data_IF_108695021295
#
_entry.id   IF_108695021295
#
_cell.length_a   1.000
_cell.length_b   1.000
_cell.length_c   1.000
_cell.angle_alpha   90.00
_cell.angle_beta   90.00
_cell.angle_gamma   90.00
#
_symmetry.space_group_name_H-M   'P 1'
#
loop_
_entity.id
_entity.type
_entity.pdbx_description
1 polymer ?
#
# COMPACT_ATOMS: atom_id res chain seq x y z
N UNK A 1 13.26 34.16 26.32
CA UNK A 1 12.24 33.40 27.22
C UNK A 1 10.77 33.21 26.47
N UNK A 2 10.34 32.65 26.13
CA UNK A 2 9.18 31.59 25.30
C UNK A 2 8.55 30.49 25.75
N UNK A 3 7.73 30.33 26.84
CA UNK A 3 6.94 29.61 27.78
C UNK A 3 5.82 28.68 26.30
N UNK A 4 6.38 27.58 26.14
CA UNK A 4 5.89 26.84 24.84
C UNK A 4 4.70 26.04 25.89
N UNK A 5 3.11 26.82 25.69
CA UNK A 5 2.04 25.94 26.37
C UNK A 5 1.90 25.35 25.29
N UNK A 6 2.08 23.98 26.53
CA UNK A 6 1.77 22.71 26.16
C UNK A 6 0.19 22.69 26.74
N UNK A 7 -1.01 22.77 25.73
CA UNK A 7 -2.21 22.75 25.96
C UNK A 7 -3.03 21.09 26.83
N UNK A 8 -2.69 20.70 27.91
CA UNK A 8 -3.02 19.71 28.39
C UNK A 8 -4.86 19.61 28.29
N UNK A 9 -5.26 18.99 27.57
CA UNK A 9 -6.56 18.02 27.22
C UNK A 9 -7.35 17.71 28.70
N UNK A 10 -8.18 18.42 28.94
CA UNK A 10 -8.72 18.35 30.11
C UNK A 10 -9.37 16.74 30.68
N UNK A 11 -9.13 16.21 31.18
CA UNK A 11 -9.21 14.68 31.56
C UNK A 11 -10.88 14.27 31.19
N UNK A 12 -11.40 15.44 31.02
CA UNK A 12 -12.90 14.75 30.91
C UNK A 12 -12.89 15.14 29.39
N UNK A 13 -12.19 15.69 28.38
CA UNK A 13 -12.23 15.39 26.94
C UNK A 13 -11.36 14.06 26.73
N UNK A 14 -10.46 13.49 27.56
CA UNK A 14 -9.58 12.38 26.84
C UNK A 14 -10.67 11.30 27.24
N UNK A 15 -11.57 11.68 28.14
CA UNK A 15 -12.50 10.48 28.65
C UNK A 15 -13.48 10.12 27.53
N UNK A 16 -13.87 11.24 27.56
CA UNK A 16 -15.04 11.37 25.87
C UNK A 16 -14.35 10.76 24.88
N UNK A 17 -13.21 11.27 24.46
CA UNK A 17 -12.71 10.58 23.18
C UNK A 17 -12.48 9.01 23.17
N UNK A 18 -11.78 8.29 24.24
CA UNK A 18 -11.76 6.98 25.13
C UNK A 18 -13.04 6.51 25.03
N UNK A 19 -14.05 7.54 25.54
CA UNK A 19 -15.57 6.41 25.20
C UNK A 19 -15.60 6.61 24.30
N UNK A 20 -15.50 7.10 22.91
CA UNK A 20 -16.72 7.44 21.79
C UNK A 20 -15.64 6.93 20.48
N UNK A 21 -14.38 6.70 20.80
CA UNK A 21 -13.69 5.95 20.28
C UNK A 21 -13.96 3.94 20.76
N UNK A 22 -14.30 3.71 22.01
CA UNK A 22 -14.37 2.62 22.46
C UNK A 22 -15.99 2.07 22.03
N UNK A 23 -17.24 2.53 22.03
CA UNK A 23 -18.18 2.60 21.46
C UNK A 23 -18.24 2.41 19.90
N UNK A 24 -17.49 3.13 19.11
CA UNK A 24 -17.33 3.03 17.68
C UNK A 24 -16.56 1.89 17.28
N UNK A 25 -15.56 1.00 18.28
CA UNK A 25 -14.40 0.57 17.60
C UNK A 25 -15.34 -1.07 17.77
N UNK A 26 -16.04 -0.81 19.31
CA UNK A 26 -16.97 -2.01 19.88
C UNK A 26 -18.20 -2.72 19.79
N UNK A 27 -18.52 -1.37 19.79
CA UNK A 27 -20.33 -1.79 19.46
C UNK A 27 -20.87 -1.70 18.09
N UNK A 28 -20.10 -1.06 17.10
CA UNK A 28 -20.19 -1.06 15.65
C UNK A 28 -20.14 -2.26 15.20
N UNK A 29 -18.61 -2.89 15.39
CA UNK A 29 -18.49 -4.53 15.00
C UNK A 29 -19.38 -5.55 15.60
N UNK A 30 -19.76 -5.58 16.31
CA UNK A 30 -20.79 -6.41 17.50
C UNK A 30 -22.34 -6.43 16.66
N UNK A 31 -22.56 -4.75 16.63
CA UNK A 31 -24.04 -4.62 16.22
C UNK A 31 -24.27 -5.64 14.38
N UNK A 32 -22.82 -5.63 13.19
CA UNK A 32 -23.29 -6.04 12.30
C UNK A 32 -22.60 -7.61 12.64
N UNK A 33 -21.34 -7.92 13.43
CA UNK A 33 -21.27 -9.02 13.27
C UNK A 33 -22.14 -10.32 13.88
N UNK A 34 -22.73 -9.82 14.75
CA UNK A 34 -23.44 -10.67 15.87
C UNK A 34 -25.20 -11.13 14.71
N UNK A 35 -25.34 -10.53 14.48
CA UNK A 35 -26.28 -10.53 13.55
C UNK A 35 -25.98 -11.07 12.11
N UNK A 36 -24.82 -10.50 11.63
CA UNK A 36 -24.48 -11.53 10.36
C UNK A 36 -24.34 -12.76 11.33
N UNK A 37 -23.41 -13.47 12.07
CA UNK A 37 -23.73 -14.51 12.48
C UNK A 37 -24.60 -15.61 12.87
N UNK A 38 -25.94 -14.66 13.44
CA UNK A 38 -26.78 -14.92 13.86
C UNK A 38 -27.94 -15.38 12.56
N UNK A 39 -27.89 -14.77 11.68
CA UNK A 39 -28.96 -15.07 10.25
C UNK A 39 -28.11 -15.62 9.16
N UNK A 40 -27.06 -15.42 9.25
CA UNK A 40 -26.19 -15.73 7.99
C UNK A 40 -25.12 -16.76 8.82
N UNK A 41 -25.00 -17.86 8.92
CA UNK A 41 -24.21 -18.27 9.81
C UNK A 41 -22.99 -19.38 8.97
N UNK A 42 -23.16 -19.37 7.66
CA UNK A 42 -22.08 -20.04 6.62
C UNK A 42 -21.40 -18.74 5.77
N UNK A 43 -22.16 -17.39 5.58
CA UNK A 43 -21.27 -16.25 5.09
C UNK A 43 -20.30 -15.87 6.29
N UNK A 44 -20.83 -15.63 7.70
CA UNK A 44 -19.45 -15.90 8.90
C UNK A 44 -18.72 -16.44 8.82
N UNK A 45 -18.77 -17.82 8.48
CA UNK A 45 -17.54 -18.75 8.58
C UNK A 45 -16.89 -18.71 7.38
N UNK A 46 -16.95 -18.56 6.27
CA UNK A 46 -16.60 -17.73 5.02
C UNK A 46 -15.45 -16.44 5.38
N UNK A 47 -16.29 -15.99 6.31
CA UNK A 47 -15.58 -14.24 6.47
C UNK A 47 -14.43 -14.69 7.53
N UNK A 48 -14.78 -15.81 8.85
CA UNK A 48 -13.67 -16.04 9.67
C UNK A 48 -12.72 -16.90 9.25
N UNK A 49 -12.40 -17.37 8.08
CA UNK A 49 -11.25 -18.96 7.85
C UNK A 49 -10.55 -17.57 6.77
N UNK A 50 -11.58 -16.91 6.12
CA UNK A 50 -10.96 -15.79 4.85
C UNK A 50 -9.98 -14.86 5.84
N UNK A 51 -10.55 -14.64 7.00
CA UNK A 51 -9.62 -13.05 7.68
C UNK A 51 -8.60 -14.14 8.78
N UNK A 52 -9.17 -15.29 8.94
CA UNK A 52 -7.94 -15.54 9.93
C UNK A 52 -6.73 -16.63 9.03
N UNK A 53 -6.81 -16.45 7.73
CA UNK A 53 -5.73 -17.16 6.69
C UNK A 53 -4.87 -15.86 6.37
N UNK A 54 -5.82 -14.43 5.85
CA UNK A 54 -5.36 -12.94 6.02
C UNK A 54 -4.23 -12.95 7.09
N UNK A 55 -4.13 -13.07 8.30
CA UNK A 55 -3.90 -12.69 9.65
C UNK A 55 -2.48 -13.38 9.56
N UNK A 56 -3.20 -14.97 9.21
CA UNK A 56 -2.07 -15.99 9.03
C UNK A 56 -0.63 -15.44 8.00
N UNK A 57 -0.48 -15.17 7.23
CA UNK A 57 -0.06 -14.52 6.07
C UNK A 57 1.60 -13.51 7.14
N UNK A 58 0.73 -12.80 7.91
CA UNK A 58 1.73 -11.73 8.37
C UNK A 58 2.24 -12.38 10.13
N UNK A 59 3.50 -12.06 9.89
CA UNK A 59 4.55 -12.70 10.90
C UNK A 59 4.89 -11.46 11.98
N UNK A 60 4.96 -11.46 13.34
CA UNK A 60 4.96 -12.16 14.43
C UNK A 60 3.24 -11.79 14.09
N UNK A 61 2.12 -12.90 14.45
CA UNK A 61 0.78 -12.56 14.67
C UNK A 61 1.07 -11.97 16.02
N UNK A 62 0.86 -10.75 16.29
CA UNK A 62 0.13 -9.94 17.25
C UNK A 62 -1.23 -9.83 17.74
N UNK A 63 -1.40 -9.65 18.98
CA UNK A 63 -2.94 -8.72 19.06
C UNK A 63 -2.94 -7.26 18.51
N UNK A 64 -2.08 -6.54 18.54
CA UNK A 64 -1.59 -5.43 17.73
C UNK A 64 -2.31 -5.66 16.13
N UNK A 65 -1.76 -6.93 15.04
CA UNK A 65 -2.33 -7.51 14.43
C UNK A 65 -3.37 -7.41 13.85
N UNK A 66 -4.08 -8.38 14.99
CA UNK A 66 -5.80 -9.07 14.87
C UNK A 66 -6.40 -7.98 15.15
N UNK A 67 -6.21 -6.75 15.99
CA UNK A 67 -6.78 -5.43 16.52
C UNK A 67 -7.06 -4.71 15.13
N UNK A 68 -5.89 -4.28 14.54
CA UNK A 68 -5.67 -3.74 12.73
C UNK A 68 -6.62 -4.30 11.82
N UNK A 69 -6.58 -5.79 12.12
CA UNK A 69 -6.91 -6.13 11.07
C UNK A 69 -8.77 -6.20 11.01
N UNK A 70 -8.69 -6.82 12.20
CA UNK A 70 -10.46 -6.94 12.45
C UNK A 70 -11.32 -5.28 12.56
N UNK A 71 -10.95 -4.20 13.32
CA UNK A 71 -11.63 -3.40 13.92
C UNK A 71 -10.68 -1.90 13.72
N UNK A 72 -9.67 -2.00 12.93
CA UNK A 72 -8.74 -0.95 12.26
C UNK A 72 -8.81 -0.51 10.99
N UNK A 73 -7.81 -0.58 10.39
CA UNK A 73 -7.45 0.24 8.98
C UNK A 73 -7.42 -1.25 7.52
N UNK A 74 -6.99 -2.17 8.15
CA UNK A 74 -7.40 -3.63 7.74
C UNK A 74 -8.84 -4.33 7.86
N UNK A 75 -9.91 -3.16 8.31
CA UNK A 75 -11.23 -3.84 8.40
C UNK A 75 -11.52 -4.28 6.53
N UNK A 76 -11.14 -3.10 5.44
CA UNK A 76 -11.37 -2.50 4.32
C UNK A 76 -10.86 -4.20 3.30
N UNK A 77 -9.57 -4.38 3.57
CA UNK A 77 -9.05 -5.90 3.57
C UNK A 77 -9.74 -7.25 4.02
N UNK A 78 -10.35 -6.93 5.44
CA UNK A 78 -11.28 -8.58 5.72
C UNK A 78 -12.60 -8.65 4.75
N UNK A 79 -13.24 -7.03 4.66
CA UNK A 79 -14.08 -7.19 4.04
C UNK A 79 -14.14 -7.85 2.49
N UNK A 80 -13.26 -7.32 2.10
CA UNK A 80 -12.63 -8.69 0.35
C UNK A 80 -11.73 -9.63 0.66
N UNK A 81 -11.64 -9.97 2.10
CA UNK A 81 -11.19 -11.50 2.10
C UNK A 81 -11.34 -12.26 1.32
N UNK A 82 -13.05 -12.70 0.95
CA UNK A 82 -13.22 -13.58 0.48
C UNK A 82 -12.81 -13.64 -0.66
N UNK A 83 -12.90 -12.59 -1.64
CA UNK A 83 -12.17 -12.01 -3.21
C UNK A 83 -11.04 -12.49 -2.87
N UNK A 84 -10.33 -12.00 -1.78
CA UNK A 84 -9.10 -12.24 -2.29
C UNK A 84 -8.59 -13.61 -2.33
N UNK A 85 -9.18 -14.71 -1.31
CA UNK A 85 -8.81 -16.13 -1.34
C UNK A 85 -9.65 -16.77 -2.62
N UNK A 86 -10.38 -15.83 -2.87
CA UNK A 86 -10.72 -16.38 -5.00
C UNK A 86 -9.65 -16.23 -5.89
N UNK A 87 -9.08 -14.87 -5.42
CA UNK A 87 -8.12 -14.50 -6.46
C UNK A 87 -6.41 -15.05 -6.15
N UNK A 88 -6.60 -15.81 -4.88
CA UNK A 88 -5.29 -16.75 -4.64
C UNK A 88 -5.85 -18.12 -5.05
N UNK A 89 -6.46 -18.41 -5.26
CA UNK A 89 -7.16 -20.00 -6.19
C UNK A 89 -7.21 -19.84 -7.85
N UNK A 90 -7.16 -18.81 -8.18
CA UNK A 90 -7.11 -18.40 -9.68
C UNK A 90 -5.96 -17.51 -10.36
N UNK A 91 -4.91 -17.70 -8.93
CA UNK A 91 -3.56 -17.07 -9.49
C UNK A 91 -3.07 -18.39 -9.42
N UNK A 92 -3.43 -19.67 -8.94
CA UNK A 92 -2.72 -20.97 -8.98
C UNK A 92 -2.19 -21.06 -10.36
N UNK A 93 -0.86 -21.65 -10.95
CA UNK A 93 -0.23 -22.27 -9.55
C UNK A 93 0.84 -21.29 -8.95
N UNK A 94 0.44 -20.15 -9.40
CA UNK A 94 1.72 -18.83 -8.63
C UNK A 94 0.86 -18.55 -7.50
N UNK A 95 1.65 -19.09 -6.67
CA UNK A 95 1.67 -19.10 -5.17
C UNK A 95 1.70 -17.73 -4.61
N UNK A 96 1.13 -16.98 -3.79
CA UNK A 96 1.38 -15.81 -3.48
C UNK A 96 2.32 -15.81 -1.98
N UNK A 97 3.68 -15.40 -2.08
CA UNK A 97 4.82 -15.63 -1.35
C UNK A 97 4.66 -14.46 -0.25
N UNK A 98 3.94 -13.56 -0.61
CA UNK A 98 3.91 -12.42 0.17
C UNK A 98 5.23 -11.17 0.02
N UNK A 99 6.11 -11.65 0.05
CA UNK A 99 7.31 -10.64 -0.39
C UNK A 99 7.84 -11.05 -1.13
N UNK A 100 8.63 -10.86 -2.64
CA UNK A 100 9.04 -11.50 -3.97
C UNK A 100 10.51 -10.98 -3.63
N UNK A 101 11.55 -11.35 -4.96
CA UNK A 101 12.74 -11.16 -5.21
C UNK A 101 12.14 -10.53 -7.11
N UNK A 102 13.24 -10.14 -7.90
CA UNK A 102 12.48 -9.81 -9.20
C UNK A 102 12.59 -11.26 -10.27
N UNK A 103 13.36 -12.46 -9.56
CA UNK A 103 13.67 -13.57 -9.69
C UNK A 103 12.49 -14.55 -9.61
N UNK A 104 11.74 -14.30 -8.75
CA UNK A 104 10.51 -15.25 -8.27
C UNK A 104 9.30 -14.44 -9.43
N UNK A 105 9.32 -13.69 -10.13
CA UNK A 105 8.35 -12.82 -11.01
C UNK A 105 8.61 -14.03 -12.50
N UNK A 106 7.60 -13.99 -13.30
CA UNK A 106 7.63 -14.97 -14.59
C UNK A 106 8.33 -13.89 -15.41
N UNK A 107 9.18 -14.24 -16.65
CA UNK A 107 9.87 -13.68 -17.25
C UNK A 107 9.44 -12.08 -18.13
N UNK A 108 8.04 -12.30 -18.63
CA UNK A 108 7.65 -10.99 -19.09
C UNK A 108 7.15 -10.23 -17.51
N UNK A 109 7.24 -10.32 -16.97
CA UNK A 109 7.25 -9.88 -15.31
C UNK A 109 8.52 -8.62 -15.42
N UNK A 110 9.61 -9.60 -15.09
CA UNK A 110 10.86 -9.02 -14.84
C UNK A 110 11.04 -7.82 -15.60
N UNK A 111 11.00 -8.05 -17.30
CA UNK A 111 10.87 -7.31 -18.26
C UNK A 111 10.79 -6.15 -18.08
N UNK A 112 9.12 -6.07 -17.90
CA UNK A 112 8.71 -4.82 -17.54
C UNK A 112 8.82 -3.99 -16.62
N UNK A 113 9.48 -4.94 -15.43
CA UNK A 113 9.81 -3.87 -14.37
C UNK A 113 11.41 -3.61 -14.78
N UNK A 114 12.50 -4.32 -15.46
CA UNK A 114 13.43 -3.70 -15.69
C UNK A 114 13.62 -2.69 -16.26
N UNK A 115 12.70 -2.58 -17.71
CA UNK A 115 12.92 -1.38 -18.24
C UNK A 115 11.87 -0.13 -17.92
N UNK A 116 10.95 -0.53 -16.92
CA UNK A 116 10.20 0.84 -16.19
C UNK A 116 11.41 1.65 -15.19
N UNK A 117 12.12 0.44 -14.70
CA UNK A 117 13.53 0.95 -13.70
C UNK A 117 14.20 2.07 -14.67
N UNK A 118 15.15 0.88 -15.94
CA UNK A 118 16.14 1.53 -16.85
C UNK A 118 15.62 2.68 -17.35
N UNK A 119 13.94 3.05 -17.51
CA UNK A 119 13.15 4.17 -17.78
C UNK A 119 13.23 5.65 -17.11
N UNK A 120 12.96 5.37 -15.64
CA UNK A 120 13.03 6.13 -14.32
C UNK A 120 14.48 6.60 -14.21
N UNK A 121 15.08 5.75 -14.01
CA UNK A 121 16.80 6.33 -14.16
C UNK A 121 17.46 7.55 -14.87
N UNK A 122 16.78 6.87 -16.35
CA UNK A 122 17.08 8.12 -17.05
C UNK A 122 16.26 9.13 -17.90
N UNK A 123 15.41 9.57 -16.87
CA UNK A 123 14.45 10.43 -16.53
C UNK A 123 14.81 11.52 -15.79
N UNK A 124 15.83 11.40 -15.31
CA UNK A 124 16.49 12.63 -13.95
C UNK A 124 15.10 12.85 -12.93
N UNK A 125 14.37 11.99 -12.98
CA UNK A 125 13.16 12.13 -12.18
C UNK A 125 13.56 12.96 -10.83
N UNK A 126 14.24 12.42 -10.14
CA UNK A 126 15.14 13.06 -8.64
C UNK A 126 15.18 14.61 -8.23
N UNK A 127 15.79 15.03 -9.48
CA UNK A 127 16.42 16.48 -9.50
C UNK A 127 15.05 17.11 -10.04
N UNK A 128 14.03 16.74 -11.34
CA UNK A 128 12.86 17.13 -11.67
C UNK A 128 11.98 17.52 -10.45
N UNK A 129 11.74 16.36 -9.36
CA UNK A 129 10.82 16.32 -8.19
C UNK A 129 11.33 17.07 -7.09
N UNK A 130 12.98 17.55 -6.42
CA UNK A 130 13.27 18.13 -5.81
C UNK A 130 12.57 19.61 -5.62
N UNK A 131 12.61 20.17 -6.41
CA UNK A 131 12.28 21.44 -5.91
C UNK A 131 10.93 21.57 -6.04
N UNK A 132 10.00 20.84 -6.87
CA UNK A 132 8.63 20.56 -6.64
C UNK A 132 7.92 19.73 -5.40
N UNK A 133 8.93 19.00 -4.34
CA UNK A 133 8.64 18.16 -3.29
C UNK A 133 8.91 19.09 -1.86
N UNK A 134 10.60 19.70 -1.96
CA UNK A 134 10.64 20.73 -0.71
C UNK A 134 10.02 20.83 0.36
N UNK A 135 8.69 21.68 0.14
CA UNK A 135 8.24 21.82 1.25
C UNK A 135 6.85 20.82 1.99
N UNK A 136 6.57 20.13 1.24
CA UNK A 136 5.93 19.05 1.85
C UNK A 136 6.57 17.92 2.22
N UNK A 137 5.66 16.94 3.66
CA UNK A 137 6.56 15.89 4.11
C UNK A 137 6.54 14.60 3.21
N UNK A 138 5.45 14.57 2.28
CA UNK A 138 4.94 13.34 1.82
C UNK A 138 4.29 14.01 -0.17
N UNK A 139 5.23 13.52 -1.09
CA UNK A 139 5.03 13.78 -2.34
C UNK A 139 4.47 12.76 -3.13
N UNK A 140 3.45 12.82 -4.01
CA UNK A 140 3.06 12.06 -4.71
C UNK A 140 2.76 12.29 -6.17
N UNK A 141 3.41 11.44 -7.22
CA UNK A 141 3.21 12.11 -8.78
C UNK A 141 2.89 10.97 -9.46
N UNK A 142 1.54 10.78 -10.20
CA UNK A 142 1.41 9.64 -10.94
C UNK A 142 1.28 9.73 -11.94
N UNK A 143 1.64 8.76 -13.18
CA UNK A 143 1.89 8.96 -14.73
C UNK A 143 1.07 7.85 -14.78
N UNK A 144 0.40 7.14 -14.56
CA UNK A 144 -0.27 5.99 -14.91
C UNK A 144 -1.33 5.26 -13.59
N UNK A 145 -2.49 5.36 -13.58
CA UNK A 145 -3.31 4.86 -12.69
C UNK A 145 -4.18 4.03 -12.94
N UNK A 146 -3.99 2.73 -12.27
CA UNK A 146 -5.12 1.48 -12.84
C UNK A 146 -5.56 1.13 -14.64
N UNK A 147 -4.21 1.28 -15.19
CA UNK A 147 -4.54 0.26 -16.42
C UNK A 147 -4.25 2.13 -17.33
N UNK A 148 -4.76 3.09 -16.77
CA UNK A 148 -4.94 4.31 -17.75
C UNK A 148 -3.42 5.76 -17.59
N UNK A 149 -3.12 5.98 -18.66
CA UNK A 149 -2.10 7.00 -18.64
C UNK A 149 -2.92 8.68 -18.11
N UNK A 150 -2.76 8.85 -17.28
CA UNK A 150 -2.32 10.59 -16.83
C UNK A 150 -1.30 11.46 -17.53
N UNK A 151 -2.29 12.96 -17.31
CA UNK A 151 -0.95 13.96 -17.81
C UNK A 151 -0.79 14.11 -16.87
N UNK A 152 0.48 13.96 -16.28
CA UNK A 152 1.53 14.66 -15.18
C UNK A 152 1.87 15.72 -15.62
N UNK A 153 2.70 16.50 -14.88
CA UNK A 153 3.08 17.72 -14.93
C UNK A 153 4.70 17.77 -15.39
N UNK A 154 5.38 16.28 -14.97
CA UNK A 154 6.54 15.60 -15.68
C UNK A 154 6.46 14.88 -16.87
N UNK A 155 6.89 15.42 -18.09
CA UNK A 155 6.89 14.17 -18.80
C UNK A 155 7.54 13.01 -19.15
N UNK A 156 7.14 11.76 -19.05
CA UNK A 156 8.59 10.89 -19.29
C UNK A 156 7.60 9.92 -20.11
N UNK A 157 8.71 10.39 -21.57
CA UNK A 157 7.21 9.34 -22.49
C UNK A 157 7.73 8.22 -22.82
N UNK A 158 8.41 7.52 -21.68
CA UNK A 158 8.81 5.74 -21.67
C UNK A 158 7.97 5.40 -20.46
N UNK A 159 7.58 5.75 -20.17
CA UNK A 159 6.14 5.53 -19.10
C UNK A 159 4.99 5.05 -19.56
N UNK A 160 4.62 6.17 -20.67
CA UNK A 160 3.18 5.82 -21.40
C UNK A 160 2.78 4.79 -22.66
N UNK A 161 4.25 4.16 -22.66
CA UNK A 161 4.47 2.80 -23.76
C UNK A 161 2.64 1.56 -23.11
N UNK A 162 2.83 1.06 -24.05
CA UNK A 162 1.78 0.21 -23.89
C UNK A 162 2.46 -1.13 -22.96
N UNK A 163 2.07 -1.39 -21.35
CA UNK A 163 2.38 -2.09 -20.17
C UNK A 163 0.93 -3.43 -20.35
N UNK A 164 1.90 -4.54 -20.42
CA UNK A 164 1.03 -5.37 -20.41
C UNK A 164 0.51 -5.99 -18.92
N UNK A 165 1.91 -5.67 -18.04
CA UNK A 165 1.60 -6.10 -16.33
C UNK A 165 1.49 -5.13 -15.41
N UNK A 166 1.92 -3.89 -15.47
CA UNK A 166 1.76 -2.66 -15.07
C UNK A 166 0.82 -1.82 -15.37
N UNK A 167 0.16 -1.53 -14.11
CA UNK A 167 -1.35 -0.96 -13.78
C UNK A 167 -0.79 0.17 -13.33
N UNK A 168 -0.22 0.44 -12.70
CA UNK A 168 0.18 1.90 -11.56
C UNK A 168 1.39 2.27 -11.84
N UNK A 169 2.00 3.97 -12.68
CA UNK A 169 2.99 4.18 -12.25
C UNK A 169 3.37 5.29 -11.73
N UNK A 170 3.83 5.90 -10.53
CA UNK A 170 4.14 7.05 -9.83
C UNK A 170 5.28 7.36 -8.95
N UNK A 171 5.66 8.56 -8.63
CA UNK A 171 6.95 8.29 -7.92
C UNK A 171 6.68 9.21 -6.29
N UNK A 172 6.36 8.64 -5.78
CA UNK A 172 6.50 8.50 -4.21
C UNK A 172 7.93 9.47 -3.50
N UNK A 173 7.76 10.86 -2.73
CA UNK A 173 8.77 10.97 -2.16
C UNK A 173 8.68 11.28 -0.43
N UNK A 174 9.45 10.96 0.02
CA UNK A 174 9.67 11.10 1.52
C UNK A 174 10.46 12.17 1.87
N UNK A 175 10.21 13.46 2.49
CA UNK A 175 10.74 14.13 3.21
C UNK A 175 11.52 13.60 4.39
N UNK A 176 12.36 14.95 4.81
CA UNK A 176 12.91 14.19 6.17
C UNK A 176 12.25 13.61 7.01
N UNK A 177 12.24 12.57 7.86
CA UNK A 177 11.75 12.00 9.14
C UNK A 177 10.44 11.91 8.98
N UNK A 178 10.08 11.13 7.81
CA UNK A 178 9.03 10.63 7.52
C UNK A 178 8.47 8.98 7.43
N UNK A 179 6.97 8.93 8.26
CA UNK A 179 7.06 7.59 8.08
C UNK A 179 5.40 7.52 8.15
N UNK A 180 5.16 6.17 7.42
CA UNK A 180 3.51 5.79 7.10
C UNK A 180 3.52 5.49 8.65
N UNK A 181 1.83 5.22 8.59
CA UNK A 181 1.17 4.26 9.58
C UNK A 181 1.41 3.07 8.74
N UNK A 182 1.15 1.92 10.30
CA UNK A 182 1.33 0.92 9.62
C UNK A 182 -0.19 0.29 9.16
N UNK A 183 -0.37 0.03 7.76
CA UNK A 183 -1.72 -0.32 7.25
C UNK A 183 -1.69 -1.52 6.21
N UNK A 184 -2.83 -1.32 5.70
CA UNK A 184 -2.99 -3.09 4.77
C UNK A 184 -3.67 -2.43 3.29
N UNK A 185 -3.14 -2.97 2.21
CA UNK A 185 -4.09 -2.38 1.28
C UNK A 185 -5.33 -3.52 1.24
N UNK A 186 -5.82 -3.26 -0.24
CA UNK A 186 -7.02 -3.76 0.12
C UNK A 186 -7.62 -5.00 -1.02
N UNK A 187 -6.62 -5.03 -1.82
CA UNK A 187 -7.05 -6.29 -2.61
C UNK A 187 -5.67 -6.68 -3.40
N UNK A 188 -5.99 -8.24 -3.49
CA UNK A 188 -4.97 -8.53 -3.96
C UNK A 188 -4.69 -9.25 -5.61
N UNK A 189 -5.10 -8.30 -6.36
CA UNK A 189 -5.30 -8.19 -7.52
C UNK A 189 -3.70 -7.77 -8.40
N UNK A 190 -2.74 -7.33 -7.32
CA UNK A 190 -1.77 -6.57 -7.78
C UNK A 190 -0.66 -6.42 -7.04
N UNK A 191 0.37 -6.80 -7.05
CA UNK A 191 1.70 -6.47 -6.23
C UNK A 191 2.26 -5.24 -6.29
N UNK A 192 2.83 -4.74 -5.35
CA UNK A 192 3.23 -3.43 -5.24
C UNK A 192 4.93 -3.81 -5.29
N UNK A 193 5.37 -3.07 -6.42
CA UNK A 193 7.03 -2.67 -6.44
C UNK A 193 7.32 -0.97 -6.39
N UNK A 194 8.79 -1.26 -5.04
CA UNK A 194 8.78 -0.22 -4.97
C UNK A 194 10.53 -0.22 -5.24
N UNK A 195 11.17 0.73 -6.19
CA UNK A 195 12.25 0.94 -6.63
C UNK A 195 12.95 2.64 -6.18
N UNK A 196 13.72 2.56 -5.58
CA UNK A 196 14.41 3.69 -4.49
C UNK A 196 15.50 3.97 -5.82
N UNK A 197 15.43 5.40 -6.12
CA UNK A 197 15.92 6.37 -6.90
C UNK A 197 17.38 7.13 -6.57
N UNK A 198 17.04 6.83 -5.31
CA UNK A 198 18.55 7.93 -5.16
C UNK A 198 19.31 6.65 -4.13
N UNK A 199 20.52 7.03 -3.62
CA UNK A 199 21.14 6.13 -2.37
C UNK A 199 20.58 6.95 -1.48
N UNK A 200 20.73 5.73 -0.19
CA UNK A 200 20.59 6.15 1.03
C UNK A 200 21.58 6.04 1.67
N UNK A 201 22.19 6.74 2.59
CA UNK A 201 23.40 6.74 3.36
C UNK A 201 23.52 6.22 4.72
N UNK A 202 22.14 5.45 5.48
CA UNK A 202 21.72 4.82 6.59
C UNK A 202 20.82 3.91 6.68
N UNK A 203 21.09 2.87 7.39
CA UNK A 203 19.21 2.07 7.51
C UNK A 203 18.12 2.24 8.07
N UNK A 204 18.05 4.14 8.22
CA UNK A 204 17.13 3.91 8.85
C UNK A 204 15.74 4.58 7.98
N UNK A 205 16.25 4.72 6.59
CA UNK A 205 15.10 4.28 5.57
C UNK A 205 15.03 3.00 5.34
N UNK A 206 13.75 2.98 5.84
CA UNK A 206 13.28 1.01 5.61
C UNK A 206 12.02 1.31 5.26
N UNK A 207 11.69 -0.25 4.97
CA UNK A 207 10.49 -0.87 4.82
C UNK A 207 9.86 -1.82 5.43
N UNK A 208 8.49 -2.28 6.10
CA UNK A 208 8.73 -3.39 6.29
C UNK A 208 7.43 -3.59 6.45
N UNK A 209 7.23 -5.26 6.19
CA UNK A 209 6.06 -5.68 5.03
C UNK A 209 5.70 -6.90 5.79
N UNK A 210 4.75 -7.44 6.45
CA UNK A 210 4.41 -8.81 7.03
C UNK A 210 5.26 -9.44 8.02
N UNK A 211 6.43 -8.60 8.53
CA UNK A 211 7.41 -8.66 9.55
C UNK A 211 8.54 -8.96 8.58
N UNK A 212 8.95 -8.79 7.42
CA UNK A 212 10.01 -8.43 6.90
C UNK A 212 10.66 -7.00 6.63
N UNK A 213 11.82 -6.71 7.01
CA UNK A 213 12.36 -5.91 7.16
C UNK A 213 13.18 -5.82 5.78
N UNK A 214 13.33 -4.46 4.90
CA UNK A 214 14.21 -4.14 4.05
C UNK A 214 14.41 -2.63 4.44
N UNK A 215 16.04 -2.66 4.30
CA UNK A 215 17.02 -1.22 4.35
C UNK A 215 17.05 -0.75 2.92
N UNK A 216 16.14 0.07 2.43
CA UNK A 216 16.68 1.27 1.44
C UNK A 216 18.25 1.58 0.73
N UNK A 217 19.39 1.66 1.79
CA UNK A 217 20.59 1.39 1.61
C UNK A 217 21.06 -0.01 0.93
N UNK A 218 20.69 -1.06 0.97
CA UNK A 218 21.13 -2.54 0.86
C UNK A 218 20.51 -2.51 -0.62
N UNK A 219 18.76 -2.26 -0.32
CA UNK A 219 18.30 -2.98 -1.59
C UNK A 219 16.97 -1.97 -1.86
N UNK A 220 17.50 -1.54 -3.06
CA UNK A 220 16.55 -0.22 -4.07
C UNK A 220 15.68 -0.95 -4.64
N UNK A 221 14.99 -2.53 -4.52
CA UNK A 221 14.11 -2.94 -5.26
C UNK A 221 13.20 -3.43 -4.22
N UNK A 222 12.11 -3.62 -3.77
CA UNK A 222 11.03 -4.60 -2.86
C UNK A 222 9.96 -4.74 -3.99
N UNK A 223 9.51 -5.85 -3.92
CA UNK A 223 8.21 -6.60 -4.08
C UNK A 223 7.51 -6.61 -3.32
N UNK A 224 5.90 -7.04 -3.50
CA UNK A 224 5.26 -7.17 -1.95
C UNK A 224 3.63 -7.25 -2.45
N UNK A 225 3.17 -8.11 -1.27
CA UNK A 225 1.61 -7.97 -1.54
C UNK A 225 1.40 -7.15 -0.67
N UNK A 226 0.64 -5.77 -1.01
CA UNK A 226 0.38 -4.66 -0.45
C UNK A 226 -0.56 -5.09 1.03
N UNK A 227 -1.82 -6.30 0.60
CA UNK A 227 -2.43 -6.61 1.66
C UNK A 227 -2.27 -7.27 2.89
N UNK A 228 -0.48 -7.52 2.84
CA UNK A 228 0.36 -7.37 4.42
C UNK A 228 0.52 -6.14 4.94
N UNK A 229 0.56 -6.25 6.53
CA UNK A 229 0.39 -5.03 6.90
C UNK A 229 1.38 -4.66 6.89
N UNK A 230 1.84 -3.57 6.26
CA UNK A 230 3.49 -2.67 6.14
C UNK A 230 3.16 -1.31 6.31
N UNK A 231 4.48 -0.55 6.87
CA UNK A 231 4.88 0.80 7.03
C UNK A 231 6.49 0.64 6.05
N UNK A 232 6.52 2.48 5.68
CA UNK A 232 7.48 2.65 5.09
C UNK A 232 7.80 3.82 5.61
N UNK A 233 9.04 3.81 5.99
CA UNK A 233 9.80 5.15 7.14
C UNK A 233 11.26 5.59 6.23
N UNK A 234 11.28 6.57 6.48
CA UNK A 234 13.11 7.37 6.22
C UNK A 234 12.91 8.47 7.20
N UNK A 235 13.67 7.98 8.46
CA UNK A 235 13.99 8.70 9.25
C UNK A 235 15.25 9.67 9.32
N UNK A 236 15.73 9.82 8.22
CA UNK A 236 16.88 10.17 7.80
C UNK A 236 16.75 11.12 7.76
N UNK A 237 18.00 12.54 7.36
CA UNK A 237 17.56 13.78 7.28
C UNK A 237 17.78 14.12 5.60
N UNK A 238 17.88 13.00 4.66
CA UNK A 238 17.62 12.62 3.26
C UNK A 238 16.39 12.32 2.91
N UNK A 239 16.32 13.47 1.85
CA UNK A 239 14.68 13.08 1.03
C UNK A 239 15.14 11.57 0.43
N UNK A 240 13.87 11.26 0.14
CA UNK A 240 13.73 9.35 -0.37
C UNK A 240 12.86 9.73 -1.25
N UNK A 241 13.49 9.13 -2.59
CA UNK A 241 12.66 8.87 -3.81
C UNK A 241 12.37 7.47 -4.36
N UNK A 242 11.12 7.50 -4.66
CA UNK A 242 10.82 6.27 -4.85
C UNK A 242 9.64 5.85 -6.15
N UNK A 243 10.19 5.04 -7.11
CA UNK A 243 9.12 4.83 -7.88
C UNK A 243 8.32 3.73 -7.46
N UNK A 244 7.29 3.91 -7.24
CA UNK A 244 5.63 3.35 -7.14
C UNK A 244 5.07 2.82 -8.07
N UNK A 245 4.90 1.47 -7.68
CA UNK A 245 4.36 0.64 -9.00
C UNK A 245 3.54 -0.42 -8.61
N UNK A 246 2.48 -0.66 -9.65
CA UNK A 246 1.52 -1.77 -9.25
C UNK A 246 1.56 -2.61 -10.53
N UNK A 247 2.04 -3.72 -10.40
CA UNK A 247 1.96 -4.78 -11.44
C UNK A 247 0.77 -6.02 -10.86
N UNK A 248 -0.09 -6.32 -12.11
CA UNK A 248 -0.87 -7.32 -12.04
C UNK A 248 -0.11 -8.82 -11.51
N UNK A 249 -1.16 -8.94 -10.45
CA UNK A 249 -0.69 -10.21 -9.47
C UNK A 249 -0.03 -11.48 -10.45
N UNK A 250 1.15 -12.14 -10.96
CA UNK A 250 1.31 -13.18 -11.73
C UNK A 250 0.16 -14.31 -11.01
N UNK A 251 -1.02 -14.55 -12.94
CA UNK A 251 -1.34 -15.85 -12.81
C UNK A 251 -1.88 -16.13 -14.44
N UNK A 252 -2.37 -17.02 -14.72
CA UNK A 252 -2.43 -17.69 -15.82
C UNK A 252 -3.79 -17.04 -16.32
N UNK A 253 -4.70 -15.92 -15.73
CA UNK A 253 -5.54 -15.21 -16.09
C UNK A 253 -5.33 -14.14 -16.24
N UNK A 254 -4.50 -13.65 -17.09
CA UNK A 254 -4.11 -11.77 -16.54
C UNK A 254 -5.00 -10.60 -17.03
N UNK A 255 -6.01 -11.25 -17.97
CA UNK A 255 -6.98 -10.81 -18.42
C UNK A 255 -8.11 -10.62 -17.29
N UNK A 256 -8.11 -11.38 -17.00
CA UNK A 256 -9.62 -11.46 -15.48
C UNK A 256 -8.82 -10.34 -14.60
N UNK A 257 -7.20 -10.24 -14.08
CA UNK A 257 -6.88 -9.50 -12.88
C UNK A 257 -6.89 -8.26 -13.73
N UNK A 258 -6.75 -7.71 -14.78
CA UNK A 258 -6.93 -6.97 -15.22
C UNK A 258 -8.23 -6.20 -15.58
N UNK A 259 -9.46 -6.79 -15.74
CA UNK A 259 -10.67 -6.42 -15.36
C UNK A 259 -11.38 -5.84 -13.43
N UNK A 260 -10.46 -6.97 -12.48
CA UNK A 260 -10.18 -6.67 -11.64
C UNK A 260 -9.67 -5.27 -11.19
N UNK A 261 -8.52 -5.20 -11.53
CA UNK A 261 -7.90 -3.62 -11.21
C UNK A 261 -8.32 -2.55 -11.52
N UNK A 262 -9.36 -2.47 -13.41
CA UNK A 262 -9.99 -2.11 -13.77
C UNK A 262 -11.38 -1.37 -12.94
N UNK A 263 -11.99 -2.69 -12.35
CA UNK A 263 -13.35 -2.21 -11.73
C UNK A 263 -12.90 -1.11 -10.37
N UNK A 264 -12.13 -1.64 -9.43
CA UNK A 264 -11.13 -1.13 -8.22
C UNK A 264 -10.98 0.42 -8.85
N UNK A 265 -10.58 1.01 -10.56
CA UNK A 265 -10.13 1.96 -10.73
C UNK A 265 -11.38 3.24 -10.58
N UNK A 266 -12.79 2.69 -10.76
CA UNK A 266 -14.25 3.01 -10.55
C UNK A 266 -14.32 3.08 -9.24
N UNK A 267 -14.04 2.28 -8.43
CA UNK A 267 -14.87 2.77 -7.29
C UNK A 267 -13.37 3.70 -6.46
N UNK A 268 -12.34 4.10 -7.28
CA UNK A 268 -10.83 4.41 -6.21
C UNK A 268 -11.43 6.32 -6.42
N UNK A 269 -11.86 6.17 -7.92
CA UNK A 269 -11.60 7.34 -8.54
C UNK A 269 -12.29 8.35 -7.99
N UNK A 270 -13.40 7.97 -7.17
CA UNK A 270 -14.73 9.36 -6.57
C UNK A 270 -13.69 9.00 -4.79
N UNK A 271 -13.19 8.37 -4.68
CA UNK A 271 -12.59 8.41 -3.48
C UNK A 271 -10.94 8.55 -3.67
N UNK A 272 -10.61 8.63 -4.35
CA UNK A 272 -8.66 9.30 -4.33
C UNK A 272 -8.57 10.18 -3.38
N UNK A 273 -8.92 11.29 -2.82
CA UNK A 273 -9.20 11.96 -1.40
C UNK A 273 -8.37 11.21 -0.28
N UNK A 274 -9.21 10.07 -0.20
CA UNK A 274 -9.70 9.64 1.31
C UNK A 274 -8.18 8.78 1.17
N UNK A 275 -7.89 8.13 0.20
CA UNK A 275 -6.81 7.05 -0.05
C UNK A 275 -5.34 8.23 0.23
N UNK A 276 -5.15 9.03 -0.65
CA UNK A 276 -3.86 10.32 -0.32
C UNK A 276 -4.08 11.25 0.40
N UNK A 277 -5.15 11.43 1.60
CA UNK A 277 -5.45 12.21 2.05
C UNK A 277 -4.38 12.89 3.05
N UNK A 278 -3.22 11.82 3.51
CA UNK A 278 -1.99 12.37 4.10
C UNK A 278 -0.70 13.21 3.30
N UNK A 279 -1.20 12.86 1.77
CA UNK A 279 -0.05 13.39 0.26
C UNK A 279 -0.24 14.39 -0.25
N UNK A 280 0.60 15.03 -0.65
CA UNK A 280 0.50 15.97 -1.63
C UNK A 280 0.42 15.55 -2.77
N UNK A 281 -0.30 15.21 -3.62
CA UNK A 281 -0.61 14.47 -4.78
C UNK A 281 -0.04 16.19 -5.96
N UNK A 282 1.04 15.98 -6.83
CA UNK A 282 1.48 17.08 -7.83
C UNK A 282 0.92 16.70 -9.53
N UNK A 283 0.02 17.33 -9.90
CA UNK A 283 -0.45 17.32 -11.24
C UNK A 283 0.40 17.56 -11.87
#
# INVERSE_FOLDING_TARGET
MSTAVTGSLSSRARLERIGKLTVRRVLFPLCVLVPLAYFFPKIALVYAICGAYDVSRNRPITLELLRRYFVGNGVGTWLLSPLNCLLDLLSLPYVNNGVYRLEDLPPGYQDEVKRLIAAANGADLVRQLEERSKDNQRTMLFFRWYGTNLDASLKVPAFHQPWKYIQTIGVSVFNRRVTTSKHFGYLRASLRVLYNLNDMKDDSAYIVVGGTTSSWRENKLFIFDDTLLHLSANETEQPRYCLFVDIIRPTPLPALMRGVVAITRYATQSIKFVYYGNWKIID
#
